data_IF_062757607856
#
_entry.id   IF_062757607856
#
_cell.length_a   1.000
_cell.length_b   1.000
_cell.length_c   1.000
_cell.angle_alpha   90.00
_cell.angle_beta   90.00
_cell.angle_gamma   90.00
#
_symmetry.space_group_name_H-M   'P 1'
#
loop_
_entity.id
_entity.type
_entity.pdbx_description
1 polymer ?
#
# COMPACT_ATOMS: atom_id res chain seq x y z
N UNK A 1 1.13 -0.50 14.01
CA UNK A 1 1.48 -0.55 12.95
C UNK A 1 2.73 0.08 12.07
N UNK A 2 3.33 -0.40 11.72
CA UNK A 2 4.74 -0.23 11.59
C UNK A 2 4.71 1.14 10.01
N UNK A 3 4.31 2.15 10.20
CA UNK A 3 4.35 2.92 9.41
C UNK A 3 5.39 4.01 8.70
N UNK A 4 6.74 2.93 9.00
CA UNK A 4 7.72 3.98 8.57
C UNK A 4 8.63 2.80 7.58
N UNK A 5 7.84 2.34 6.58
CA UNK A 5 8.54 1.92 5.46
C UNK A 5 8.36 2.94 4.22
N UNK A 6 7.77 4.15 4.78
CA UNK A 6 7.50 4.97 3.24
C UNK A 6 7.20 6.49 3.69
N UNK A 7 7.51 7.38 2.79
CA UNK A 7 7.31 8.78 3.50
C UNK A 7 6.43 9.06 2.23
N UNK A 8 5.30 9.44 2.62
CA UNK A 8 4.47 10.64 1.90
C UNK A 8 4.46 11.72 1.91
N UNK A 9 4.20 12.43 0.59
CA UNK A 9 4.22 14.04 0.45
C UNK A 9 3.85 14.25 -0.79
N UNK A 10 2.85 15.37 -0.93
CA UNK A 10 2.41 16.04 -2.45
C UNK A 10 3.44 17.35 -2.90
N UNK A 11 3.66 17.18 -3.89
CA UNK A 11 4.93 17.80 -4.64
C UNK A 11 4.08 19.26 -4.96
N UNK A 12 3.98 20.44 -5.08
CA UNK A 12 3.66 21.52 -5.96
C UNK A 12 5.05 22.74 -6.03
N UNK A 13 5.10 22.75 -7.59
CA UNK A 13 6.21 23.63 -7.89
C UNK A 13 7.40 23.80 -7.06
N UNK A 14 8.47 22.68 -6.63
CA UNK A 14 9.05 21.43 -5.85
C UNK A 14 8.93 22.46 -4.76
N UNK A 15 7.91 22.22 -3.82
CA UNK A 15 7.88 22.58 -2.74
C UNK A 15 6.82 21.16 -2.17
N UNK A 16 7.28 20.28 -1.40
CA UNK A 16 6.81 19.01 -0.84
C UNK A 16 6.03 19.74 0.66
N UNK A 17 5.00 19.02 0.11
CA UNK A 17 3.78 18.82 1.80
C UNK A 17 3.59 17.52 2.31
N UNK A 18 3.91 17.44 3.67
CA UNK A 18 4.16 16.32 4.50
C UNK A 18 3.40 15.79 5.46
N UNK A 19 3.92 14.49 6.12
CA UNK A 19 3.12 14.78 8.01
C UNK A 19 3.33 15.68 8.36
N UNK A 20 4.12 16.25 8.48
CA UNK A 20 4.68 17.53 9.64
C UNK A 20 3.75 18.48 9.23
N UNK A 21 3.67 19.31 7.97
CA UNK A 21 2.68 20.05 7.29
C UNK A 21 1.04 19.87 7.66
N UNK A 22 0.85 18.40 7.64
CA UNK A 22 -0.68 18.21 7.57
C UNK A 22 -0.84 18.38 9.07
N UNK A 23 0.18 17.81 9.88
CA UNK A 23 -0.10 17.97 11.57
C UNK A 23 0.16 19.90 11.66
N UNK A 24 0.65 20.74 11.28
CA UNK A 24 0.92 21.95 11.28
C UNK A 24 -0.72 22.13 10.97
N UNK A 25 -1.09 21.93 9.68
CA UNK A 25 -2.63 22.65 9.53
C UNK A 25 -3.59 22.02 10.26
N UNK A 26 -3.83 20.74 10.33
CA UNK A 26 -4.49 20.13 11.47
C UNK A 26 -4.87 21.08 12.99
N UNK A 27 -3.25 21.14 13.69
CA UNK A 27 -3.22 21.68 14.63
C UNK A 27 -4.04 23.39 14.91
N UNK A 28 -3.55 24.13 13.50
CA UNK A 28 -3.95 25.43 13.04
C UNK A 28 -5.56 25.47 13.38
N UNK A 29 -6.84 23.95 13.05
CA UNK A 29 -8.17 23.79 12.53
C UNK A 29 -8.84 23.70 13.89
N UNK A 30 -7.65 23.02 14.46
CA UNK A 30 -7.99 22.54 16.24
C UNK A 30 -8.00 23.59 16.95
N UNK A 31 -6.80 24.06 16.77
CA UNK A 31 -6.62 25.72 17.82
C UNK A 31 -7.31 27.12 17.35
N UNK A 32 -7.20 27.04 16.10
CA UNK A 32 -7.74 28.16 15.29
C UNK A 32 -6.92 29.71 15.86
N UNK A 33 -5.30 28.79 15.55
CA UNK A 33 -4.24 29.58 16.05
C UNK A 33 -2.99 29.29 15.57
N UNK A 34 -1.98 29.77 14.73
CA UNK A 34 -1.08 29.37 14.37
C UNK A 34 0.24 28.77 15.41
N UNK A 35 -0.11 30.47 16.31
CA UNK A 35 0.70 29.85 17.65
C UNK A 35 0.45 29.48 18.64
N UNK A 36 -0.66 28.82 19.01
CA UNK A 36 -1.21 27.91 19.55
C UNK A 36 -1.07 26.59 19.02
N UNK A 37 -1.17 25.97 17.96
CA UNK A 37 -0.62 25.41 16.76
C UNK A 37 0.60 24.69 17.28
N UNK A 38 1.39 25.65 16.47
CA UNK A 38 3.25 25.73 17.10
C UNK A 38 3.44 25.17 18.91
N UNK A 39 2.46 25.70 19.24
CA UNK A 39 2.74 24.89 20.96
C UNK A 39 1.81 23.85 21.57
N UNK A 40 1.34 23.45 20.81
CA UNK A 40 1.16 21.55 20.76
C UNK A 40 1.61 21.28 19.87
N UNK A 41 2.23 21.25 19.44
CA UNK A 41 3.28 20.24 18.55
C UNK A 41 4.39 20.58 19.03
N UNK A 42 4.71 21.31 20.02
CA UNK A 42 5.97 21.64 20.42
C UNK A 42 7.08 22.50 19.72
N UNK A 43 6.61 22.86 18.50
CA UNK A 43 7.27 23.66 17.60
C UNK A 43 7.51 25.58 17.79
N UNK A 44 8.78 25.18 17.21
CA UNK A 44 9.04 27.07 16.78
C UNK A 44 7.88 28.04 16.13
N UNK A 45 7.52 28.54 16.93
CA UNK A 45 6.39 29.16 15.80
C UNK A 45 6.94 30.07 14.48
N UNK A 46 7.99 30.62 14.67
CA UNK A 46 8.60 31.32 13.73
C UNK A 46 8.81 30.49 12.63
N UNK A 47 9.50 29.12 12.67
CA UNK A 47 9.86 28.13 11.86
C UNK A 47 8.06 27.89 11.17
N UNK A 48 7.20 27.61 12.18
CA UNK A 48 6.22 27.21 11.50
C UNK A 48 5.61 28.41 10.28
N UNK A 49 5.67 29.34 10.98
CA UNK A 49 5.17 30.72 10.29
C UNK A 49 5.95 30.93 8.79
N UNK A 50 7.66 30.67 8.78
CA UNK A 50 7.72 30.37 7.82
C UNK A 50 7.56 29.31 6.64
N UNK A 51 7.50 28.03 7.52
CA UNK A 51 7.01 26.79 6.77
C UNK A 51 5.36 27.45 6.15
N UNK A 52 4.46 27.40 6.55
CA UNK A 52 3.62 28.21 6.20
C UNK A 52 3.79 29.42 4.94
N UNK A 53 4.10 29.97 4.98
CA UNK A 53 4.43 31.35 3.92
C UNK A 53 4.90 30.70 2.64
N UNK A 54 6.25 29.16 2.66
CA UNK A 54 6.61 28.43 1.62
C UNK A 54 5.60 27.83 1.36
N UNK A 55 4.71 27.09 2.35
CA UNK A 55 3.46 26.24 1.47
C UNK A 55 2.16 27.02 1.00
N UNK A 56 2.16 28.22 1.50
CA UNK A 56 1.58 29.56 0.52
C UNK A 56 1.67 29.85 -0.59
N UNK A 57 3.23 30.08 -0.74
CA UNK A 57 3.42 30.39 -1.99
C UNK A 57 3.54 29.55 -3.48
N UNK A 58 3.98 28.19 -2.76
CA UNK A 58 3.77 27.20 -3.72
C UNK A 58 1.73 26.05 -4.01
N UNK A 59 1.13 26.63 -3.05
CA UNK A 59 -0.37 26.00 -3.01
C UNK A 59 -1.37 26.45 -2.87
N UNK A 60 -1.15 28.32 -2.86
CA UNK A 60 -1.72 29.17 -2.25
C UNK A 60 -2.43 29.60 -1.13
N UNK A 61 -3.31 30.26 -0.66
CA UNK A 61 -3.63 30.42 0.88
C UNK A 61 -4.01 29.32 1.27
N UNK A 62 -3.47 29.39 2.18
CA UNK A 62 -3.98 27.66 3.17
C UNK A 62 -4.66 28.34 4.85
N UNK A 63 -4.38 29.38 4.96
CA UNK A 63 -4.91 30.17 6.24
C UNK A 63 -5.01 31.23 6.14
N UNK A 64 -6.11 31.59 6.79
CA UNK A 64 -6.36 33.08 6.73
C UNK A 64 -7.12 33.43 8.62
N UNK A 65 -6.58 34.93 8.53
CA UNK A 65 -6.91 35.40 9.73
C UNK A 65 -8.44 35.42 9.72
N UNK A 66 -8.46 35.09 10.77
CA UNK A 66 -9.89 35.87 11.77
C UNK A 66 -10.17 37.02 12.16
N UNK A 67 -11.05 37.67 11.90
CA UNK A 67 -11.09 38.96 12.36
C UNK A 67 -11.96 38.88 13.71
N UNK A 68 -11.19 39.10 14.61
CA UNK A 68 -12.25 39.01 15.90
C UNK A 68 -11.53 40.06 16.73
N UNK A 69 -12.29 41.07 17.72
CA UNK A 69 -12.31 42.31 18.53
C UNK A 69 -10.79 41.95 19.54
N UNK A 70 -10.34 43.08 20.34
CA UNK A 70 -9.10 42.99 21.64
C UNK A 70 -8.99 41.56 21.91
N UNK A 71 -8.36 41.01 21.60
CA UNK A 71 -6.85 40.14 22.14
C UNK A 71 -6.55 39.31 21.25
N UNK A 72 -7.22 38.22 20.15
CA UNK A 72 -6.15 37.49 19.48
C UNK A 72 -7.04 37.14 18.16
N UNK A 73 -6.14 37.48 17.05
CA UNK A 73 -6.55 36.88 16.16
C UNK A 73 -6.73 35.87 15.51
N UNK A 74 -7.86 35.25 14.99
CA UNK A 74 -7.59 33.96 15.40
C UNK A 74 -7.17 33.26 13.65
N UNK A 75 -6.84 31.97 13.76
CA UNK A 75 -6.28 31.52 12.18
C UNK A 75 -7.59 30.55 12.23
N UNK A 76 -7.61 30.67 10.66
CA UNK A 76 -7.98 29.09 10.07
C UNK A 76 -8.45 28.74 9.04
N UNK A 77 -8.27 27.30 8.30
CA UNK A 77 -8.30 26.82 7.60
C UNK A 77 -8.70 27.69 6.27
N UNK A 78 -8.25 27.93 5.24
CA UNK A 78 -9.07 27.91 3.94
C UNK A 78 -9.72 26.90 3.14
N UNK A 79 -10.63 27.11 2.42
CA UNK A 79 -11.36 26.16 1.69
C UNK A 79 -10.44 25.32 0.75
N UNK A 80 -8.85 26.21 0.56
CA UNK A 80 -7.70 25.74 -0.15
C UNK A 80 -6.70 24.72 1.04
N UNK A 81 -6.78 25.29 2.12
CA UNK A 81 -6.18 24.68 3.22
C UNK A 81 -6.86 22.81 3.42
N UNK A 82 -7.83 23.14 3.35
CA UNK A 82 -9.19 21.72 3.70
C UNK A 82 -8.72 21.26 2.86
N UNK A 83 -8.62 21.46 1.25
CA UNK A 83 -8.77 20.54 0.12
C UNK A 83 -7.03 19.88 0.12
N UNK A 84 -5.86 20.63 0.55
CA UNK A 84 -4.63 19.81 0.89
C UNK A 84 -4.45 18.85 1.45
N UNK A 85 -5.14 19.29 2.43
CA UNK A 85 -5.02 18.19 3.92
C UNK A 85 -5.96 17.30 3.56
N UNK A 86 -7.05 16.97 2.66
CA UNK A 86 -7.99 16.11 2.16
C UNK A 86 -7.25 15.19 0.79
N UNK A 87 -6.55 15.89 0.76
CA UNK A 87 -5.31 15.16 -0.50
C UNK A 87 -4.79 14.23 0.05
N UNK A 88 -3.94 15.14 0.71
CA UNK A 88 -3.12 14.13 1.47
C UNK A 88 -3.48 12.92 2.22
N UNK A 89 -4.00 13.24 3.14
CA UNK A 89 -4.95 12.23 3.75
C UNK A 89 -5.51 10.75 2.94
N UNK A 90 -5.94 11.13 2.00
CA UNK A 90 -6.25 10.07 0.58
C UNK A 90 -5.07 9.34 0.57
N UNK A 91 -3.35 10.20 -0.24
CA UNK A 91 -2.53 9.53 -0.57
C UNK A 91 -1.83 8.98 0.54
N UNK A 92 -2.09 9.65 1.89
CA UNK A 92 -1.19 8.98 3.13
C UNK A 92 -2.29 7.48 3.19
N UNK A 93 -3.65 7.59 2.90
CA UNK A 93 -4.45 6.09 3.47
C UNK A 93 -4.09 4.92 2.31
N UNK A 94 -3.91 5.66 0.95
CA UNK A 94 -3.57 4.48 0.16
C UNK A 94 -2.46 4.01 0.07
N UNK A 95 -1.36 4.88 0.35
CA UNK A 95 0.22 4.11 0.72
C UNK A 95 -0.08 3.44 1.83
N UNK A 96 -0.35 3.92 3.16
CA UNK A 96 -0.22 2.89 4.65
C UNK A 96 -0.84 1.67 4.03
N UNK A 97 -2.31 1.38 2.97
CA UNK A 97 -2.92 0.53 3.05
C UNK A 97 -2.30 -0.57 2.16
N UNK A 98 -1.32 0.19 1.18
CA UNK A 98 -0.91 -0.99 0.62
C UNK A 98 0.90 -1.28 0.94
N UNK A 99 1.34 -0.28 1.71
CA UNK A 99 2.98 -0.59 1.96
C UNK A 99 2.86 -1.76 2.85
N UNK A 100 2.14 -1.30 4.40
CA UNK A 100 1.66 -2.53 5.55
C UNK A 100 1.27 -4.05 5.35
N UNK A 101 0.99 -4.33 3.75
CA UNK A 101 0.09 -5.32 3.24
C UNK A 101 1.49 -6.32 2.96
N UNK A 102 1.52 -7.82 3.83
CA UNK A 102 2.26 -8.49 3.49
C UNK A 102 2.69 -9.12 1.69
N UNK A 103 3.50 -9.46 1.18
CA UNK A 103 3.16 -9.15 -0.08
C UNK A 103 4.29 -10.62 -0.77
N UNK A 104 3.63 -11.78 -1.57
CA UNK A 104 4.21 -12.82 -2.30
C UNK A 104 4.68 -12.67 -3.38
N UNK A 105 5.99 -12.85 -2.88
CA UNK A 105 7.04 -12.98 -4.19
C UNK A 105 7.53 -14.67 -4.71
N UNK A 106 7.24 -14.33 -6.03
CA UNK A 106 7.37 -16.22 -6.73
C UNK A 106 8.07 -15.94 -7.90
N UNK A 107 9.26 -16.85 -8.44
CA UNK A 107 9.95 -16.63 -9.27
C UNK A 107 9.15 -16.94 -10.21
N UNK A 108 9.15 -16.67 -11.88
CA UNK A 108 8.78 -17.60 -12.65
C UNK A 108 9.44 -16.93 -13.99
N UNK A 109 8.53 -17.95 -15.35
CA UNK A 109 8.89 -17.26 -16.75
C UNK A 109 7.74 -16.98 -17.19
N UNK A 110 7.83 -15.85 -17.81
CA UNK A 110 6.86 -15.29 -19.09
C UNK A 110 6.57 -16.70 -20.41
N UNK A 111 5.71 -16.93 -20.24
CA UNK A 111 5.40 -18.01 -21.43
C UNK A 111 3.97 -17.28 -22.49
N UNK A 112 3.50 -16.59 -22.09
CA UNK A 112 2.70 -15.58 -23.18
C UNK A 112 2.39 -14.35 -22.54
N UNK A 113 2.60 -13.02 -23.58
CA UNK A 113 2.12 -11.75 -23.78
C UNK A 113 0.36 -11.71 -24.38
N UNK A 114 -0.09 -11.02 -23.29
CA UNK A 114 -1.12 -10.64 -23.83
C UNK A 114 -1.65 -8.76 -23.81
N UNK A 115 -0.94 -7.72 -24.38
CA UNK A 115 -1.18 -6.29 -24.19
C UNK A 115 -0.28 -6.35 -22.79
N UNK A 116 -0.80 -6.11 -21.96
CA UNK A 116 -0.22 -5.71 -20.65
C UNK A 116 -0.71 -6.93 -19.91
N UNK A 117 -0.49 -8.28 -20.23
CA UNK A 117 -0.99 -9.28 -19.26
C UNK A 117 0.00 -9.73 -19.57
N UNK A 118 1.05 -10.35 -18.64
CA UNK A 118 2.02 -11.85 -19.05
C UNK A 118 0.93 -13.37 -18.43
N UNK A 119 1.12 -14.36 -19.06
CA UNK A 119 1.19 -15.62 -18.63
C UNK A 119 2.68 -15.77 -18.04
N UNK A 120 2.35 -16.17 -16.73
CA UNK A 120 3.81 -16.67 -15.85
C UNK A 120 3.86 -18.13 -15.24
N UNK A 121 4.71 -19.06 -15.97
CA UNK A 121 4.60 -20.41 -15.37
C UNK A 121 5.79 -20.27 -14.08
N UNK A 122 5.28 -20.76 -12.79
CA UNK A 122 6.14 -21.04 -11.62
C UNK A 122 6.02 -22.42 -11.13
N UNK A 123 6.42 -22.29 -9.71
CA UNK A 123 6.64 -23.97 -9.49
C UNK A 123 4.77 -24.69 -9.24
N UNK A 124 4.03 -23.39 -8.59
CA UNK A 124 2.91 -23.68 -8.31
C UNK A 124 1.78 -24.20 -9.46
N UNK A 125 2.04 -23.70 -10.53
CA UNK A 125 1.49 -23.49 -11.67
C UNK A 125 1.37 -22.26 -12.87
N UNK A 126 0.50 -22.28 -13.52
CA UNK A 126 0.21 -20.66 -14.10
C UNK A 126 -0.39 -19.48 -13.48
N UNK A 127 0.43 -18.44 -13.23
CA UNK A 127 -0.07 -17.06 -13.04
C UNK A 127 -0.38 -16.18 -13.86
N UNK A 128 -1.19 -15.13 -13.71
CA UNK A 128 -1.43 -14.25 -15.12
C UNK A 128 -0.91 -13.05 -14.20
N UNK A 129 -0.26 -12.03 -14.72
CA UNK A 129 0.11 -10.90 -14.17
C UNK A 129 -0.06 -9.28 -15.01
N UNK A 130 0.03 -8.59 -14.68
CA UNK A 130 0.55 -7.07 -14.97
C UNK A 130 1.84 -7.01 -15.04
N UNK A 131 2.69 -6.66 -16.24
CA UNK A 131 4.00 -6.59 -16.47
C UNK A 131 3.85 -4.70 -17.43
N UNK A 132 5.01 -4.96 -16.95
CA UNK A 132 6.02 -3.62 -17.28
C UNK A 132 6.56 -4.29 -19.13
N UNK A 133 6.50 -2.82 -19.74
CA UNK A 133 7.48 -3.19 -21.34
C UNK A 133 8.63 -4.54 -21.02
N UNK A 134 9.57 -3.94 -20.22
CA UNK A 134 10.60 -4.73 -19.40
C UNK A 134 10.47 -6.23 -19.79
N UNK A 135 9.28 -6.97 -19.12
CA UNK A 135 8.84 -8.28 -18.83
C UNK A 135 7.93 -8.76 -20.02
N UNK A 136 7.84 -7.79 -21.58
CA UNK A 136 6.56 -8.51 -21.72
C UNK A 136 6.72 -9.14 -23.21
N UNK A 137 7.67 -9.88 -22.57
CA UNK A 137 8.61 -11.19 -23.61
C UNK A 137 8.52 -12.61 -23.14
N UNK A 138 7.91 -13.64 -24.08
CA UNK A 138 8.55 -14.51 -23.70
C UNK A 138 9.98 -15.32 -23.01
N UNK A 139 9.56 -16.22 -22.14
CA UNK A 139 11.06 -17.13 -21.95
C UNK A 139 11.91 -15.81 -20.97
N UNK A 140 11.02 -14.44 -20.30
CA UNK A 140 11.53 -13.94 -19.59
C UNK A 140 11.67 -14.00 -18.22
N UNK A 141 12.28 -14.06 -17.78
CA UNK A 141 12.70 -14.60 -16.10
C UNK A 141 12.31 -13.08 -15.42
N UNK A 142 11.09 -13.71 -14.46
CA UNK A 142 10.54 -12.53 -13.60
C UNK A 142 10.26 -13.32 -12.25
N UNK A 143 9.93 -12.27 -11.58
CA UNK A 143 9.31 -12.38 -10.17
C UNK A 143 7.62 -11.74 -9.99
N UNK A 144 7.20 -13.07 -9.71
CA UNK A 144 5.46 -11.99 -9.27
C UNK A 144 5.41 -11.65 -8.68
N UNK A 145 4.69 -10.94 -7.80
CA UNK A 145 4.55 -10.37 -6.87
C UNK A 145 3.05 -10.04 -6.24
N UNK A 146 2.45 -10.52 -5.53
CA UNK A 146 0.94 -10.55 -5.09
C UNK A 146 0.88 -10.33 -3.57
N UNK A 147 -0.17 -9.08 -3.29
CA UNK A 147 -0.56 -8.58 -2.12
C UNK A 147 -1.63 -9.72 -1.32
N UNK A 148 -1.25 -9.50 0.06
CA UNK A 148 -2.30 -10.39 0.55
C UNK A 148 -3.62 -9.71 0.94
N UNK A 149 -3.65 -8.98 0.89
CA UNK A 149 -5.13 -8.16 0.53
C UNK A 149 -6.01 -8.25 -0.70
N UNK A 150 -5.67 -8.57 -1.72
CA UNK A 150 -5.93 -9.50 -2.86
C UNK A 150 -6.20 -10.60 -3.34
N UNK A 151 -6.29 -11.49 -2.23
CA UNK A 151 -6.01 -12.94 -2.26
C UNK A 151 -7.56 -12.98 -1.21
N UNK A 152 -8.75 -13.98 -2.31
CA UNK A 152 -9.66 -14.28 -1.55
C UNK A 152 -9.39 -16.09 -1.15
N UNK A 153 -9.90 -16.40 -0.46
CA UNK A 153 -9.60 -17.60 0.15
C UNK A 153 -11.03 -18.46 0.28
N UNK A 154 -11.40 -19.70 0.07
CA UNK A 154 -12.44 -20.11 -0.75
C UNK A 154 -12.07 -21.86 0.07
N UNK A 155 -12.94 -22.57 0.70
CA UNK A 155 -13.29 -24.11 1.26
C UNK A 155 -13.24 -24.65 -0.14
N UNK A 156 -12.48 -25.73 -0.43
CA UNK A 156 -12.62 -26.44 -1.57
C UNK A 156 -13.74 -26.62 -2.32
N UNK A 157 -15.18 -26.96 -1.63
CA UNK A 157 -16.52 -27.51 -2.18
C UNK A 157 -16.77 -26.20 -2.55
N UNK A 158 -16.59 -25.10 -1.82
CA UNK A 158 -17.10 -23.70 -1.79
C UNK A 158 -16.62 -22.93 -3.42
N UNK A 159 -15.46 -23.50 -3.63
CA UNK A 159 -14.50 -22.67 -4.54
C UNK A 159 -15.43 -22.26 -5.92
N UNK A 160 -15.75 -20.87 -6.73
CA UNK A 160 -16.60 -20.91 -7.46
C UNK A 160 -15.35 -21.86 -8.65
N UNK A 161 -15.70 -21.94 -9.62
CA UNK A 161 -15.67 -23.18 -11.08
C UNK A 161 -14.78 -22.36 -11.68
N UNK A 162 -13.79 -22.70 -12.12
CA UNK A 162 -12.96 -21.98 -13.50
C UNK A 162 -13.53 -21.27 -14.38
N UNK A 163 -13.15 -19.81 -14.17
CA UNK A 163 -13.88 -18.78 -15.33
C UNK A 163 -15.23 -18.35 -14.61
N UNK A 164 -16.09 -18.79 -13.86
CA UNK A 164 -17.40 -18.19 -13.31
C UNK A 164 -16.75 -16.96 -12.80
N UNK A 165 -15.93 -16.41 -11.82
CA UNK A 165 -15.46 -15.08 -11.75
C UNK A 165 -14.63 -14.21 -12.82
N UNK A 166 -14.00 -12.88 -12.69
CA UNK A 166 -12.97 -12.76 -12.79
C UNK A 166 -11.87 -12.68 -12.32
N UNK A 167 -11.66 -13.14 -11.40
CA UNK A 167 -10.38 -13.87 -10.71
C UNK A 167 -9.72 -15.04 -11.52
N UNK A 168 -8.67 -14.62 -11.94
CA UNK A 168 -8.22 -15.11 -13.38
C UNK A 168 -6.69 -15.91 -12.80
N UNK A 169 -6.65 -15.94 -11.31
CA UNK A 169 -5.46 -16.52 -10.60
C UNK A 169 -6.48 -17.72 -9.33
N UNK A 170 -6.03 -18.81 -9.70
CA UNK A 170 -6.34 -19.96 -8.81
C UNK A 170 -5.42 -21.02 -8.19
N UNK A 171 -5.06 -21.00 -7.02
CA UNK A 171 -4.46 -22.23 -6.86
C UNK A 171 -4.77 -22.68 -5.44
N UNK A 172 -4.70 -24.07 -5.78
CA UNK A 172 -5.11 -25.32 -4.25
C UNK A 172 -4.35 -24.88 -3.58
N UNK A 173 -4.21 -25.50 -2.00
CA UNK A 173 -3.31 -25.45 -1.24
C UNK A 173 -3.70 -25.15 -0.19
N UNK A 174 -3.10 -25.56 1.05
CA UNK A 174 -3.11 -25.75 2.48
C UNK A 174 -2.65 -24.61 3.14
N UNK A 175 -3.54 -24.48 4.25
CA UNK A 175 -3.16 -23.27 5.13
C UNK A 175 -2.15 -23.66 6.26
N UNK A 176 -0.40 -22.84 5.94
CA UNK A 176 0.13 -23.53 6.93
C UNK A 176 0.36 -23.08 7.85
N UNK A 177 -0.11 -21.51 8.57
CA UNK A 177 -0.29 -20.66 9.55
C UNK A 177 -1.38 -19.71 9.56
N UNK A 178 -1.81 -18.98 10.61
CA UNK A 178 -2.97 -18.43 11.09
C UNK A 178 -2.53 -17.12 11.92
N UNK A 179 -2.35 -15.77 11.98
CA UNK A 179 -2.15 -14.84 12.99
C UNK A 179 -3.08 -14.07 13.09
N UNK A 180 -3.91 -14.52 13.94
CA UNK A 180 -4.48 -13.41 14.69
C UNK A 180 -4.28 -11.92 15.51
N UNK A 181 -5.31 -11.07 14.53
CA UNK A 181 -5.05 -9.66 15.15
C UNK A 181 -6.79 -9.49 15.49
N UNK A 182 -6.86 -8.59 16.02
CA UNK A 182 -8.37 -7.62 16.75
C UNK A 182 -9.22 -8.11 15.66
N UNK A 183 -9.49 -7.87 14.79
CA UNK A 183 -10.65 -7.54 13.29
C UNK A 183 -9.89 -8.50 12.08
N UNK A 184 -8.82 -8.58 11.84
CA UNK A 184 -7.77 -9.17 10.77
C UNK A 184 -7.13 -10.33 10.51
N UNK A 185 -7.00 -11.10 10.17
CA UNK A 185 -6.21 -12.19 10.22
C UNK A 185 -5.36 -12.27 8.90
N UNK A 186 -3.88 -12.61 9.37
CA UNK A 186 -3.15 -13.11 8.30
C UNK A 186 -2.70 -14.49 8.17
N UNK A 187 -3.19 -15.20 6.89
CA UNK A 187 -3.40 -16.89 6.97
C UNK A 187 -1.68 -17.07 6.01
N UNK A 188 -1.39 -17.73 6.05
CA UNK A 188 -0.52 -18.22 5.47
C UNK A 188 -0.46 -19.31 4.64
N UNK A 189 -0.64 -19.62 3.18
CA UNK A 189 -1.16 -20.84 2.32
C UNK A 189 0.01 -21.45 1.75
N UNK A 190 0.33 -23.06 2.02
CA UNK A 190 1.33 -23.50 0.93
C UNK A 190 0.55 -23.60 0.06
N UNK A 191 0.93 -22.90 -1.37
CA UNK A 191 0.24 -23.47 -2.78
C UNK A 191 1.25 -23.79 -3.59
N UNK A 192 2.71 -24.17 -2.87
CA UNK A 192 3.75 -24.44 -3.76
C UNK A 192 4.79 -23.53 -4.33
N UNK A 193 4.47 -22.33 -4.11
CA UNK A 193 5.67 -21.17 -3.85
C UNK A 193 6.72 -21.52 -2.49
N UNK A 194 8.24 -21.01 -3.06
CA UNK A 194 9.03 -21.29 -2.24
C UNK A 194 8.87 -20.17 -1.14
N UNK A 195 8.20 -19.12 -0.53
CA UNK A 195 7.29 -18.85 0.31
C UNK A 195 5.78 -18.41 -0.05
N UNK A 196 4.94 -18.64 1.17
CA UNK A 196 3.61 -18.67 1.63
C UNK A 196 3.00 -17.67 0.76
N UNK A 197 1.70 -18.18 0.52
CA UNK A 197 1.02 -17.08 -0.37
C UNK A 197 0.36 -16.55 0.84
N UNK A 198 0.42 -15.10 1.12
CA UNK A 198 -0.14 -14.59 2.17
C UNK A 198 -1.44 -14.17 1.36
N UNK A 199 -2.73 -14.23 2.61
CA UNK A 199 -3.89 -13.90 2.26
C UNK A 199 -4.59 -12.64 3.73
N UNK A 200 -4.70 -11.94 3.73
CA UNK A 200 -5.60 -11.11 4.85
C UNK A 200 -6.85 -11.13 4.50
N UNK A 201 -7.36 -11.61 5.65
CA UNK A 201 -9.12 -11.77 6.03
C UNK A 201 -9.55 -11.15 7.09
N UNK A 202 -10.98 -11.15 6.99
CA UNK A 202 -11.71 -10.73 8.57
C UNK A 202 -11.54 -11.79 9.65
N UNK A 203 -11.18 -11.63 10.76
CA UNK A 203 -11.64 -12.47 11.94
C UNK A 203 -13.05 -13.37 11.73
N UNK A 204 -14.07 -12.79 11.41
CA UNK A 204 -15.34 -13.28 10.71
C UNK A 204 -15.23 -14.37 9.73
N UNK A 205 -14.68 -14.23 8.71
CA UNK A 205 -14.23 -14.92 7.83
C UNK A 205 -13.22 -16.21 7.99
N UNK A 206 -12.17 -15.88 8.89
CA UNK A 206 -11.34 -16.84 9.14
C UNK A 206 -11.96 -17.94 9.90
N UNK A 207 -12.88 -17.76 10.71
CA UNK A 207 -14.21 -18.75 11.84
C UNK A 207 -15.08 -19.31 11.02
N UNK A 208 -15.86 -18.52 10.22
CA UNK A 208 -16.75 -19.04 9.03
C UNK A 208 -16.05 -20.43 8.23
N UNK A 209 -14.87 -19.97 7.91
CA UNK A 209 -13.79 -20.96 7.36
C UNK A 209 -13.22 -21.95 7.71
N UNK A 210 -13.11 -22.21 8.93
CA UNK A 210 -12.41 -23.03 9.81
C UNK A 210 -10.86 -22.73 9.73
N UNK A 211 -10.61 -21.76 9.35
CA UNK A 211 -9.06 -21.53 9.17
C UNK A 211 -7.87 -21.74 9.93
N UNK A 212 -7.93 -22.74 9.93
CA UNK A 212 -6.34 -23.71 10.63
C UNK A 212 -5.22 -24.10 9.68
N UNK A 213 -3.97 -24.30 10.95
CA UNK A 213 -2.68 -25.02 9.90
C UNK A 213 -3.37 -26.98 9.14
N UNK A 214 -3.34 -27.01 8.34
CA UNK A 214 -3.54 -28.10 7.49
C UNK A 214 -4.59 -27.90 6.79
N UNK A 215 -5.62 -26.89 6.91
CA UNK A 215 -6.86 -26.92 6.29
C UNK A 215 -6.48 -26.28 5.21
N UNK A 216 -7.63 -27.33 4.20
CA UNK A 216 -7.50 -26.69 2.48
C UNK A 216 -8.15 -25.97 2.12
N UNK A 217 -7.39 -25.17 1.15
CA UNK A 217 -8.33 -24.18 0.49
C UNK A 217 -8.01 -23.58 -0.77
N UNK A 218 -8.55 -23.22 -1.69
CA UNK A 218 -8.55 -22.28 -2.73
C UNK A 218 -8.44 -21.13 -2.65
N UNK A 219 -7.26 -20.38 -3.18
CA UNK A 219 -6.96 -19.02 -3.32
C UNK A 219 -7.04 -18.57 -4.39
N UNK A 220 -7.87 -17.44 -4.21
CA UNK A 220 -7.95 -16.66 -6.20
C UNK A 220 -8.01 -15.44 -5.58
N UNK A 221 -7.57 -15.03 -7.08
CA UNK A 221 -6.98 -13.52 -7.13
C UNK A 221 -7.10 -13.05 -8.64
N UNK A 222 -7.39 -11.72 -8.63
CA UNK A 222 -7.34 -10.70 -9.90
C UNK A 222 -6.15 -10.97 -10.48
N UNK A 223 -6.13 -11.55 -12.00
CA UNK A 223 -4.74 -10.86 -12.63
C UNK A 223 -4.43 -9.66 -12.05
N UNK A 224 -5.00 -8.49 -12.07
CA UNK A 224 -4.56 -7.13 -12.04
C UNK A 224 -4.50 -6.86 -10.91
N UNK A 225 -4.72 -7.79 -9.92
CA UNK A 225 -4.02 -7.58 -8.76
C UNK A 225 -2.45 -8.26 -8.72
N UNK A 226 -1.63 -8.48 -9.35
CA UNK A 226 -0.39 -9.43 -9.41
C UNK A 226 0.27 -8.64 -10.39
N UNK A 227 1.93 -8.21 -10.38
CA UNK A 227 2.63 -7.76 -11.00
C UNK A 227 3.38 -8.90 -11.39
N UNK A 228 4.45 -8.58 -12.48
CA UNK A 228 5.79 -8.86 -12.92
C UNK A 228 6.90 -8.20 -13.24
N UNK A 229 7.64 -7.89 -12.49
CA UNK A 229 8.86 -7.07 -13.02
C UNK A 229 10.22 -8.13 -13.28
N UNK A 230 11.15 -7.43 -13.48
CA UNK A 230 12.36 -8.27 -13.83
C UNK A 230 12.90 -8.51 -13.29
N UNK A 231 13.31 -9.86 -12.69
CA UNK A 231 14.66 -10.01 -12.17
C UNK A 231 15.94 -9.43 -12.24
N UNK A 232 16.58 -8.47 -11.23
CA UNK A 232 17.66 -7.77 -11.25
C UNK A 232 18.53 -8.95 -11.00
N UNK A 233 19.65 -9.43 -11.87
CA UNK A 233 20.57 -10.19 -11.37
C UNK A 233 21.14 -9.68 -10.58
N UNK A 234 21.54 -9.80 -9.65
CA UNK A 234 22.31 -9.02 -8.68
C UNK A 234 23.63 -10.32 -8.90
N UNK A 235 24.40 -9.83 -9.82
CA UNK A 235 25.77 -10.02 -9.97
C UNK A 235 26.33 -9.58 -9.06
N UNK A 236 27.21 -10.92 -7.86
CA UNK A 236 28.04 -11.33 -6.89
C UNK A 236 29.43 -10.66 -7.71
N UNK A 237 29.85 -9.64 -7.41
CA UNK A 237 31.25 -9.05 -7.52
C UNK A 237 31.82 -10.49 -6.83
N UNK A 238 32.25 -11.08 -7.46
CA UNK A 238 33.47 -11.95 -6.62
C UNK A 238 34.86 -10.95 -6.44
N UNK A 239 34.40 -10.87 -4.63
CA UNK A 239 35.88 -10.79 -4.16
C UNK A 239 37.04 -11.72 -4.45
N UNK A 240 37.61 -11.74 -5.74
CA UNK A 240 39.26 -12.42 -6.03
C UNK A 240 39.75 -11.40 -5.22
N UNK A 241 40.30 -11.59 -4.20
CA UNK A 241 41.75 -11.33 -3.49
C UNK A 241 42.53 -12.44 -3.86
N UNK A 242 43.38 -12.02 -4.55
CA UNK A 242 45.40 -12.84 -4.85
C UNK A 242 46.22 -11.35 -4.65
#
# INVERSE_FOLDING_TARGET
MVDDWFEAYLDADGVSFDDDDAALLRAVSETGSVSAAASSLERSRPRCLSRLQELEDALGSLVERRRGGSDSGGSELTPAGRDVLARFDRLHAALSGTAGVPETMAPGTVTGVEGELCDVETEAGRVRAIGDEAVREPGRPVQVSVRADAVTLHAPDDAPAPGATSARNRLDGAVEAVERGDAVVRVAVDVGFSDPLWALVTADSADRLGLAPGAGVVASWKATATRATAVETVTERDGEGA
#
